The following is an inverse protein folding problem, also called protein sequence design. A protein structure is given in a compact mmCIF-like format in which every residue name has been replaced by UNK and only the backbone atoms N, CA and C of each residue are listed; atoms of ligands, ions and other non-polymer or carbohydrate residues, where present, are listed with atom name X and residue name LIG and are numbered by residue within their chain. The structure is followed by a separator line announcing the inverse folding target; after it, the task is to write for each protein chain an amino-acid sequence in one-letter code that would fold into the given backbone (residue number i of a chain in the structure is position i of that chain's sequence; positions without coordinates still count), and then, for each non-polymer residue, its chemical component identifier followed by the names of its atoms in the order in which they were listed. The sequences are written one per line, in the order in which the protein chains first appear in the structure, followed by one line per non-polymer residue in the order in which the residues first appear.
data_IF_919221878896
#
_entry.id   IF_919221878896
#
_cell.length_a   1.000
_cell.length_b   1.000
_cell.length_c   1.000
_cell.angle_alpha   90.00
_cell.angle_beta   90.00
_cell.angle_gamma   90.00
#
_symmetry.space_group_name_H-M   'P 1'
#
loop_
_entity.id
_entity.type
_entity.pdbx_description
1 polymer ?
#
# COMPACT_ATOMS: atom_id res chain seq x y z
N UNK A 1 12.54 3.92 -1.06
CA UNK A 1 11.96 2.75 -0.61
C UNK A 1 11.72 1.84 -2.37
N UNK A 2 11.84 3.03 -3.31
CA UNK A 2 11.53 2.22 -4.62
C UNK A 2 12.69 1.30 -5.32
N UNK A 3 13.47 0.74 -4.65
CA UNK A 3 14.14 -0.42 -4.94
C UNK A 3 13.14 -1.42 -4.34
N UNK A 4 12.38 -0.90 -3.49
CA UNK A 4 12.12 -2.18 -2.80
C UNK A 4 10.49 -2.34 -3.26
N UNK A 5 9.99 -1.55 -3.99
CA UNK A 5 8.78 -1.73 -4.46
C UNK A 5 9.49 -2.29 -5.97
N UNK A 6 9.87 -2.43 -6.84
CA UNK A 6 11.21 -3.00 -8.01
C UNK A 6 11.63 -4.08 -7.07
N UNK A 7 11.77 -4.50 -6.46
CA UNK A 7 12.11 -5.87 -5.86
C UNK A 7 11.23 -6.81 -5.37
N UNK A 8 9.68 -6.39 -4.96
CA UNK A 8 8.60 -6.74 -5.02
C UNK A 8 7.86 -6.89 -6.33
N UNK A 9 8.29 -6.19 -7.57
CA UNK A 9 7.90 -6.70 -9.03
C UNK A 9 8.70 -7.76 -9.26
N UNK A 10 9.79 -7.66 -9.32
CA UNK A 10 11.03 -8.64 -9.50
C UNK A 10 10.49 -10.26 -8.89
N UNK A 11 10.54 -10.11 -7.37
CA UNK A 11 10.09 -11.77 -6.78
C UNK A 11 8.95 -12.21 -7.29
N UNK A 12 7.74 -11.13 -7.36
CA UNK A 12 6.51 -11.40 -8.44
C UNK A 12 7.18 -12.50 -9.37
N UNK A 13 7.24 -11.94 -10.12
CA UNK A 13 7.91 -12.35 -11.51
C UNK A 13 8.20 -13.86 -11.67
N UNK A 14 9.49 -13.66 -10.44
CA UNK A 14 10.20 -14.72 -10.59
C UNK A 14 9.52 -16.48 -10.92
N UNK A 15 8.34 -16.69 -9.90
CA UNK A 15 7.75 -17.31 -10.11
C UNK A 15 6.33 -17.42 -9.96
N UNK A 16 5.41 -18.43 -10.80
CA UNK A 16 4.24 -18.05 -11.05
C UNK A 16 3.31 -19.04 -9.34
N UNK A 17 2.65 -17.56 -8.67
CA UNK A 17 1.97 -18.33 -7.24
C UNK A 17 3.09 -16.84 -6.46
N UNK A 18 4.05 -16.43 -6.25
CA UNK A 18 4.75 -15.60 -6.10
C UNK A 18 3.82 -14.02 -5.34
N UNK A 19 4.34 -13.57 -4.78
CA UNK A 19 3.02 -12.31 -4.64
C UNK A 19 4.37 -11.39 -3.85
N UNK A 20 4.94 -10.32 -4.60
CA UNK A 20 5.76 -9.22 -3.87
C UNK A 20 4.89 -8.29 -2.78
N UNK A 21 5.45 -7.77 -2.03
CA UNK A 21 5.02 -7.25 -0.97
C UNK A 21 6.16 -5.73 -0.77
N UNK A 22 6.04 -4.90 -0.29
CA UNK A 22 6.35 -3.84 -0.22
C UNK A 22 6.19 -2.87 0.67
N UNK A 23 7.45 -2.65 2.23
CA UNK A 23 6.43 -2.08 3.09
C UNK A 23 7.22 -0.95 3.49
N UNK A 24 6.70 0.30 3.91
CA UNK A 24 7.73 1.45 4.25
C UNK A 24 7.03 2.35 5.51
N UNK A 25 7.79 3.24 5.51
CA UNK A 25 7.02 3.95 6.96
C UNK A 25 6.23 5.44 5.77
N UNK A 26 5.70 5.91 6.43
CA UNK A 26 4.81 7.54 6.41
C UNK A 26 5.67 8.35 5.32
N UNK A 27 4.94 9.33 5.12
CA UNK A 27 5.75 10.66 3.70
C UNK A 27 6.76 9.84 2.66
N UNK A 28 8.09 10.10 3.43
CA UNK A 28 8.96 10.16 2.12
C UNK A 28 8.90 8.64 1.80
N UNK A 29 8.64 7.44 2.46
CA UNK A 29 9.02 6.12 1.90
C UNK A 29 7.58 5.80 1.00
N UNK A 30 6.21 6.39 1.14
CA UNK A 30 5.25 6.52 0.19
C UNK A 30 5.43 7.01 -0.83
N UNK A 31 5.94 8.23 -1.18
CA UNK A 31 6.36 9.08 -2.19
C UNK A 31 7.48 8.20 -3.46
N UNK A 32 8.24 8.09 -2.32
CA UNK A 32 9.64 6.55 -3.29
C UNK A 32 8.92 5.77 -3.49
N UNK A 33 7.87 4.94 -3.65
CA UNK A 33 7.17 3.71 -3.82
C UNK A 33 6.21 4.61 -5.13
N UNK A 34 5.94 5.64 -5.46
CA UNK A 34 5.42 5.68 -6.65
C UNK A 34 5.65 5.47 -8.22
N UNK A 35 7.28 5.37 -8.41
CA UNK A 35 8.03 4.88 -9.67
C UNK A 35 7.29 3.53 -9.58
N UNK A 36 7.66 2.84 -8.92
CA UNK A 36 7.56 1.07 -8.80
C UNK A 36 5.88 0.71 -8.90
N UNK A 37 5.29 1.75 -8.47
CA UNK A 37 4.12 1.26 -8.32
C UNK A 37 3.51 1.78 -9.90
N UNK A 38 3.80 2.61 -10.43
CA UNK A 38 3.88 3.22 -11.99
C UNK A 38 4.45 2.21 -13.01
N UNK A 39 5.29 1.25 -12.60
CA UNK A 39 6.12 0.47 -13.26
C UNK A 39 5.53 -1.30 -13.00
N UNK A 40 4.67 -1.63 -12.31
CA UNK A 40 4.08 -2.33 -11.49
C UNK A 40 2.76 -2.19 -12.29
N UNK A 41 2.27 -1.54 -12.39
CA UNK A 41 0.77 -0.79 -13.42
C UNK A 41 0.80 -0.76 -14.88
N UNK A 42 1.97 -0.39 -15.34
CA UNK A 42 2.27 -0.29 -16.79
C UNK A 42 2.52 -1.95 -17.07
N UNK A 43 3.68 -2.80 -16.24
CA UNK A 43 3.52 -4.35 -16.91
C UNK A 43 2.52 -5.29 -16.09
N UNK A 44 1.50 -4.83 -15.14
CA UNK A 44 0.38 -5.38 -15.08
C UNK A 44 0.82 -6.53 -14.06
N UNK A 45 1.60 -6.03 -13.38
CA UNK A 45 2.46 -7.07 -12.10
C UNK A 45 1.88 -7.02 -10.39
N UNK A 46 1.64 -7.91 -10.13
CA UNK A 46 0.35 -7.42 -8.92
C UNK A 46 1.35 -7.29 -7.63
N UNK A 47 1.50 -6.34 -7.28
CA UNK A 47 2.46 -6.18 -5.66
C UNK A 47 1.55 -5.48 -5.01
N UNK A 48 1.65 -5.01 -3.55
CA UNK A 48 0.80 -5.00 -2.79
C UNK A 48 2.13 -3.85 -1.96
N UNK A 49 1.84 -2.75 -1.93
CA UNK A 49 2.44 -2.00 -1.18
C UNK A 49 1.87 -1.53 0.27
N UNK A 50 2.64 -0.86 1.73
CA UNK A 50 1.97 -0.79 2.68
C UNK A 50 2.87 0.49 3.05
N UNK A 51 2.14 1.24 3.69
CA UNK A 51 2.77 2.58 4.28
C UNK A 51 2.42 2.76 5.60
N UNK A 52 2.69 3.02 6.52
CA UNK A 52 2.61 3.62 7.71
C UNK A 52 2.05 5.21 7.23
N UNK A 53 1.62 5.88 8.68
CA UNK A 53 0.63 7.27 8.23
C UNK A 53 0.65 7.52 9.47
N UNK A 54 0.99 8.92 10.00
CA UNK A 54 0.69 9.63 11.02
C UNK A 54 -0.39 9.58 12.19
N UNK A 55 -0.70 9.67 12.89
CA UNK A 55 -1.74 9.15 13.82
C UNK A 55 -3.16 10.05 13.31
N UNK A 56 -4.44 9.18 13.12
CA UNK A 56 -5.47 10.10 12.36
C UNK A 56 -5.79 11.21 13.15
N UNK A 57 -5.27 11.64 14.44
CA UNK A 57 -5.64 13.23 14.85
C UNK A 57 -4.76 13.91 14.10
N UNK A 58 -3.52 13.83 13.67
CA UNK A 58 -2.39 14.75 13.08
C UNK A 58 -2.72 14.75 11.25
N UNK A 59 -3.62 14.01 11.02
CA UNK A 59 -3.47 14.04 9.09
C UNK A 59 -3.85 15.35 8.89
N UNK A 60 -4.38 15.93 9.29
CA UNK A 60 -5.43 17.50 8.81
C UNK A 60 -4.18 18.53 9.32
N UNK A 61 -3.39 18.49 10.17
CA UNK A 61 -2.42 19.58 10.96
C UNK A 61 -0.86 19.75 9.80
N UNK A 62 -0.94 19.65 8.48
CA UNK A 62 0.56 19.66 8.28
C UNK A 62 1.58 18.61 8.79
N UNK A 63 1.50 17.83 9.60
CA UNK A 63 2.39 17.21 10.32
C UNK A 63 3.21 16.97 9.67
N UNK A 64 4.15 16.03 11.19
CA UNK A 64 5.20 15.79 9.86
C UNK A 64 5.21 14.28 9.35
N UNK A 65 5.34 14.42 7.93
CA UNK A 65 5.01 13.48 6.99
C UNK A 65 3.73 12.75 7.13
N UNK A 66 2.57 13.52 7.55
CA UNK A 66 1.44 13.54 7.48
C UNK A 66 0.81 14.12 5.80
N UNK A 67 1.91 13.20 4.56
CA UNK A 67 1.52 12.95 3.44
C UNK A 67 0.04 12.17 2.88
N UNK A 68 -0.72 12.74 2.50
CA UNK A 68 -1.76 11.93 1.59
C UNK A 68 -1.42 10.85 0.49
N UNK A 69 -0.60 10.10 0.50
CA UNK A 69 0.08 8.83 0.36
C UNK A 69 -1.46 8.13 -0.76
N UNK A 70 -2.68 7.84 -0.35
CA UNK A 70 -3.18 6.93 -1.40
C UNK A 70 -3.53 7.75 -2.41
N UNK A 71 -3.75 9.70 -1.85
CA UNK A 71 -4.41 9.93 -2.94
C UNK A 71 -3.13 10.65 -3.94
N UNK A 72 -1.99 10.08 -4.01
CA UNK A 72 -0.60 10.31 -4.59
C UNK A 72 -0.43 9.38 -5.41
N UNK A 73 -0.65 7.81 -5.06
CA UNK A 73 -0.79 6.98 -5.64
C UNK A 73 -2.18 6.38 -6.10
N UNK A 74 -3.24 7.45 -6.53
CA UNK A 74 -4.17 6.76 -7.13
C UNK A 74 -4.00 6.76 -8.46
N UNK A 75 -3.60 7.32 -8.92
CA UNK A 75 -3.35 7.68 -10.50
C UNK A 75 -2.50 6.05 -10.90
N UNK A 76 -1.65 5.46 -10.16
CA UNK A 76 -0.37 4.63 -10.47
C UNK A 76 -0.96 3.15 -10.15
N UNK A 77 -2.10 3.04 -9.25
CA UNK A 77 -2.21 1.91 -8.68
C UNK A 77 -3.89 1.62 -8.79
N UNK A 78 -4.21 0.44 -8.89
CA UNK A 78 -5.42 -0.59 -8.87
C UNK A 78 -6.28 -0.16 -7.86
N UNK A 79 -5.81 0.27 -6.79
CA UNK A 79 -6.42 0.85 -5.52
C UNK A 79 -5.60 1.25 -4.36
N UNK A 80 -5.64 2.81 -3.79
CA UNK A 80 -5.14 3.33 -2.77
C UNK A 80 -5.89 3.63 -2.04
N UNK A 81 -5.59 3.16 -0.44
CA UNK A 81 -6.22 3.94 0.41
C UNK A 81 -5.43 4.24 1.84
N UNK A 82 -6.21 4.78 2.76
CA UNK A 82 -5.86 5.05 3.67
C UNK A 82 -6.77 4.38 5.08
N UNK A 83 -6.25 3.11 5.07
CA UNK A 83 -7.42 2.45 6.60
C UNK A 83 -7.72 3.15 7.85
N UNK A 84 -9.07 4.06 7.76
CA UNK A 84 -9.21 4.74 9.10
C UNK A 84 -9.89 4.23 10.48
N UNK A 85 -10.24 2.56 10.11
CA UNK A 85 -10.20 1.90 11.00
C UNK A 85 -9.81 0.54 11.25
N UNK A 86 -9.24 0.14 12.72
CA UNK A 86 -8.65 -1.43 12.67
C UNK A 86 -9.29 -2.41 12.28
N UNK A 87 -10.59 -2.79 12.92
CA UNK A 87 -11.39 -3.49 12.54
C UNK A 87 -11.68 -3.99 11.04
N UNK A 88 -10.83 -2.43 10.06
CA UNK A 88 -11.68 -2.60 8.43
C UNK A 88 -9.80 -3.20 8.24
N UNK A 89 -8.89 -3.39 8.36
CA UNK A 89 -7.90 -3.61 8.40
C UNK A 89 -7.84 -5.09 7.65
N UNK A 90 -8.22 -6.16 8.31
CA UNK A 90 -8.07 -7.53 7.11
C UNK A 90 -8.86 -7.86 6.09
N UNK A 91 -10.07 -7.03 6.74
CA UNK A 91 -10.70 -6.64 5.17
C UNK A 91 -10.12 -5.99 3.90
N UNK A 92 -9.82 -5.09 4.20
CA UNK A 92 -8.48 -4.08 3.38
C UNK A 92 -7.62 -4.98 2.80
N UNK A 93 -6.83 -6.15 3.32
CA UNK A 93 -5.94 -6.73 2.92
C UNK A 93 -6.40 -7.75 2.39
N UNK A 94 -7.71 -8.68 2.67
CA UNK A 94 -8.50 -9.42 1.35
C UNK A 94 -8.87 -8.66 0.29
N UNK A 95 -8.97 -7.48 0.30
CA UNK A 95 -9.55 -6.98 -0.61
C UNK A 95 -8.62 -6.92 -1.62
N UNK A 96 -7.59 -6.00 -0.90
CA UNK A 96 -6.07 -5.94 -1.88
C UNK A 96 -5.87 -7.10 -2.53
N UNK A 97 -5.38 -8.68 -1.85
CA UNK A 97 -5.21 -9.21 -2.30
C UNK A 97 -6.40 -9.80 -3.92
N UNK A 98 -7.54 -9.36 -3.40
CA UNK A 98 -8.59 -9.54 -4.72
C UNK A 98 -8.11 -8.92 -5.77
N UNK A 99 -8.23 -7.35 -5.55
CA UNK A 99 -7.79 -6.00 -6.56
C UNK A 99 -6.74 -6.38 -7.34
N UNK A 100 -5.85 -6.94 -6.75
CA UNK A 100 -4.25 -6.48 -7.42
C UNK A 100 -4.38 -7.95 -8.35
N UNK A 101 -4.77 -9.18 -8.40
CA UNK A 101 -4.97 -10.16 -9.07
C UNK A 101 -6.65 -10.32 -10.29
N UNK A 102 -7.39 -9.36 -10.03
CA UNK A 102 -8.49 -9.96 -10.82
C UNK A 102 -8.58 -8.99 -11.92
N UNK A 103 -9.55 -9.04 -13.20
CA UNK A 103 -8.81 -8.39 -14.03
C UNK A 103 -7.89 -8.51 -14.87
N UNK A 104 -7.27 -7.14 -15.37
CA UNK A 104 -5.68 -7.09 -15.63
C UNK A 104 -5.29 -7.08 -14.26
N UNK A 105 -4.06 -7.67 -13.91
CA UNK A 105 -3.65 -7.30 -12.68
C UNK A 105 -2.54 -6.15 -12.57
N UNK A 106 -2.56 -5.89 -11.12
CA UNK A 106 -1.54 -4.64 -10.84
C UNK A 106 -1.50 -4.09 -9.44
N UNK A 107 -0.92 -3.29 -9.08
CA UNK A 107 -0.63 -2.66 -7.49
C UNK A 107 -1.44 -2.19 -6.88
N UNK A 108 -1.79 -2.56 -5.97
CA UNK A 108 -2.51 -1.84 -4.91
C UNK A 108 -1.58 -1.44 -3.80
N UNK A 109 -2.09 -0.05 -3.09
CA UNK A 109 -1.45 0.63 -1.91
C UNK A 109 -2.22 0.57 -0.51
N UNK A 110 -1.81 0.35 0.32
CA UNK A 110 -2.79 0.49 1.81
C UNK A 110 -1.89 1.19 2.40
N UNK A 111 -1.84 2.26 3.11
CA UNK A 111 -1.87 3.40 4.12
C UNK A 111 -2.31 2.98 5.56
N UNK A 112 -1.47 3.06 6.27
CA UNK A 112 -2.10 2.56 8.05
C UNK A 112 -1.83 3.76 8.78
N UNK A 113 -2.61 4.49 9.13
CA UNK A 113 -2.10 5.42 10.54
C UNK A 113 -1.41 4.28 11.68
N UNK A 114 -0.60 4.99 12.40
CA UNK A 114 -0.20 4.54 13.43
C UNK A 114 -1.30 3.62 14.52
N UNK A 115 -1.78 4.56 15.01
CA UNK A 115 -2.54 4.51 15.86
C UNK A 115 -3.71 3.09 15.60
N UNK A 116 -3.65 3.82 14.32
CA UNK A 116 -4.65 2.03 13.61
C UNK A 116 -3.61 0.78 13.80
N UNK A 117 -2.69 0.73 13.45
CA UNK A 117 -2.32 -0.54 13.34
C UNK A 117 -1.83 -0.84 14.68
N UNK A 118 -1.58 -0.48 15.91
CA UNK A 118 -1.43 -0.50 17.22
C UNK A 118 -2.96 -1.49 17.97
N UNK A 119 -3.87 -0.77 17.61
CA UNK A 119 -4.97 -1.12 18.38
C UNK A 119 -5.71 -2.34 17.84
N UNK A 120 -6.19 -3.37 19.37
CA UNK A 120 -6.30 -4.29 19.31
C UNK A 120 -7.62 -4.19 18.89
N UNK A 121 -7.81 -5.61 17.90
CA UNK A 121 -9.27 -6.03 17.72
C UNK A 121 -9.73 -7.21 18.05
N UNK A 122 -11.20 -7.32 18.07
CA UNK A 122 -11.68 -8.81 18.47
C UNK A 122 -11.78 -8.87 16.65
N UNK A 123 -10.93 -10.40 16.12
CA UNK A 123 -11.08 -11.40 15.06
C UNK A 123 -11.19 -12.47 14.86
N UNK A 124 -12.48 -13.02 13.89
CA UNK A 124 -12.85 -14.16 14.11
C UNK A 124 -12.33 -14.78 12.63
#
# INVERSE_FOLDING_TARGET
VEGASHMAEGYTRAKAGNIGLCIGTSGPAGTDMITGLYSAAADSIPILCITGQAPRARLNKEDFQAVDIAAIAAPVAKWAVTVMEPYLVPMALQKAFHLMRSSRPGPVLIDLPVDVQMAEIEFD
#
